data_IF_385074378458
#
_entry.id   IF_385074378458
#
_cell.length_a   1.000
_cell.length_b   1.000
_cell.length_c   1.000
_cell.angle_alpha   90.00
_cell.angle_beta   90.00
_cell.angle_gamma   90.00
#
_symmetry.space_group_name_H-M   'P 1'
#
loop_
_entity.id
_entity.type
_entity.pdbx_description
1 polymer ?
#
# COMPACT_ATOMS: atom_id res chain seq x y z
N UNK A 1 -20.24 -22.98 25.86
CA UNK A 1 -20.31 -21.63 26.00
C UNK A 1 -18.67 -21.43 25.96
N UNK A 2 -17.93 -20.72 24.57
CA UNK A 2 -16.67 -21.11 24.53
C UNK A 2 -15.80 -19.23 25.32
N UNK A 3 -15.27 -19.30 26.40
CA UNK A 3 -14.41 -18.57 26.58
C UNK A 3 -13.32 -18.03 26.02
N UNK A 4 -13.03 -17.31 25.06
CA UNK A 4 -11.91 -17.22 23.77
C UNK A 4 -10.72 -16.49 25.42
N UNK A 5 -9.86 -17.13 25.76
CA UNK A 5 -9.23 -16.51 26.27
C UNK A 5 -8.30 -15.44 26.04
N UNK A 6 -8.18 -14.28 26.39
CA UNK A 6 -7.34 -13.21 25.71
C UNK A 6 -5.75 -13.96 25.74
N UNK A 7 -5.00 -13.73 24.81
CA UNK A 7 -3.61 -14.06 24.59
C UNK A 7 -2.93 -12.81 25.47
N UNK A 8 -1.72 -13.29 26.76
CA UNK A 8 -1.02 -12.13 26.72
C UNK A 8 -0.07 -11.09 25.45
N UNK A 9 0.17 -10.05 26.21
CA UNK A 9 0.89 -9.28 25.14
C UNK A 9 2.21 -9.99 25.25
N UNK A 10 3.00 -10.95 25.89
CA UNK A 10 3.85 -11.30 25.50
C UNK A 10 4.02 -12.76 24.77
N UNK A 11 2.80 -13.11 24.80
CA UNK A 11 2.76 -14.17 23.55
C UNK A 11 2.12 -13.93 22.53
N UNK A 12 1.65 -12.74 22.27
CA UNK A 12 1.58 -12.05 20.92
C UNK A 12 3.01 -11.52 19.96
N UNK A 13 3.75 -10.69 20.90
CA UNK A 13 5.03 -10.53 20.42
C UNK A 13 6.38 -12.03 20.20
N UNK A 14 6.01 -12.63 21.11
CA UNK A 14 6.86 -13.55 20.52
C UNK A 14 6.14 -14.48 19.50
N UNK A 15 4.77 -14.74 19.25
CA UNK A 15 4.46 -15.30 17.80
C UNK A 15 4.64 -14.53 16.94
N UNK A 16 4.41 -13.38 17.33
CA UNK A 16 4.92 -12.45 15.96
C UNK A 16 6.10 -12.53 15.41
N UNK A 17 7.01 -12.46 16.63
CA UNK A 17 8.50 -12.40 15.97
C UNK A 17 9.08 -14.13 15.21
N UNK A 18 8.29 -14.71 16.09
CA UNK A 18 8.83 -16.10 15.30
C UNK A 18 8.06 -16.44 14.22
N UNK A 19 6.92 -15.68 13.77
CA UNK A 19 5.79 -15.93 12.36
C UNK A 19 6.96 -15.04 11.26
N UNK A 20 7.76 -13.78 11.91
CA UNK A 20 8.12 -12.98 10.91
C UNK A 20 9.90 -13.01 10.79
N UNK A 21 10.40 -13.30 11.84
CA UNK A 21 12.02 -13.60 11.82
C UNK A 21 12.25 -15.16 11.47
N UNK A 22 11.12 -15.66 9.97
CA UNK A 22 11.66 -16.83 10.01
C UNK A 22 12.70 -17.58 9.30
N UNK A 23 12.85 -18.82 8.65
CA UNK A 23 13.91 -18.86 8.16
C UNK A 23 14.35 -18.52 7.13
N UNK A 24 13.31 -17.97 5.89
CA UNK A 24 13.68 -16.67 5.16
C UNK A 24 14.26 -15.54 5.49
N UNK A 25 13.98 -14.99 6.72
CA UNK A 25 15.20 -13.54 7.26
C UNK A 25 15.99 -14.02 7.36
N UNK A 26 16.61 -14.91 7.97
CA UNK A 26 17.35 -15.89 8.47
C UNK A 26 18.77 -16.17 7.44
N UNK A 27 18.02 -16.59 6.06
CA UNK A 27 18.55 -16.49 4.61
C UNK A 27 19.00 -15.33 4.30
N UNK A 28 18.13 -13.82 4.59
CA UNK A 28 18.57 -12.61 3.83
C UNK A 28 19.42 -11.92 4.86
N UNK A 29 19.59 -12.08 5.87
CA UNK A 29 20.70 -11.64 6.58
C UNK A 29 22.04 -12.20 6.68
N UNK A 30 22.06 -13.40 6.07
CA UNK A 30 23.52 -14.30 5.35
C UNK A 30 23.92 -13.18 4.41
N UNK A 31 23.28 -13.29 3.29
CA UNK A 31 23.40 -13.04 2.14
C UNK A 31 23.68 -11.69 1.80
N UNK A 32 23.43 -10.59 3.05
CA UNK A 32 23.25 -9.20 3.03
C UNK A 32 24.46 -8.67 3.40
N UNK A 33 25.32 -9.62 4.50
CA UNK A 33 26.44 -9.33 5.32
C UNK A 33 25.90 -8.33 5.99
N UNK A 34 25.13 -8.55 7.14
CA UNK A 34 24.51 -7.07 8.05
C UNK A 34 25.50 -7.01 9.31
N UNK A 35 26.26 -6.01 9.47
CA UNK A 35 27.21 -6.06 11.16
C UNK A 35 26.52 -5.63 12.11
N UNK A 36 25.42 -5.79 12.21
CA UNK A 36 24.58 -4.96 13.43
C UNK A 36 23.95 -5.97 14.34
N UNK A 37 24.79 -6.16 15.31
CA UNK A 37 24.35 -6.88 16.46
C UNK A 37 22.91 -6.91 16.99
N UNK A 38 22.30 -5.84 16.94
CA UNK A 38 20.94 -5.83 16.89
C UNK A 38 19.86 -6.62 15.85
N UNK A 39 20.24 -6.80 14.67
CA UNK A 39 19.73 -7.44 13.80
C UNK A 39 20.50 -8.81 13.89
N UNK A 40 21.51 -9.22 14.39
CA UNK A 40 22.14 -10.53 14.25
C UNK A 40 21.13 -11.34 15.44
N UNK A 41 21.41 -10.74 16.44
CA UNK A 41 21.10 -11.42 17.98
C UNK A 41 19.47 -10.94 18.05
N UNK A 42 18.83 -9.98 16.82
CA UNK A 42 17.65 -9.80 17.01
C UNK A 42 16.64 -10.82 17.92
N UNK A 43 16.50 -12.10 17.66
CA UNK A 43 15.28 -13.11 18.21
C UNK A 43 16.23 -13.11 20.12
N UNK A 44 16.93 -13.23 19.79
CA UNK A 44 17.77 -13.34 21.33
C UNK A 44 17.08 -12.35 22.12
N UNK A 45 17.22 -11.03 21.80
CA UNK A 45 17.19 -9.49 22.39
C UNK A 45 15.50 -9.55 22.57
N UNK A 46 15.31 -9.82 21.46
CA UNK A 46 13.00 -10.00 21.47
C UNK A 46 13.00 -10.81 22.88
N UNK A 47 14.01 -11.75 22.91
CA UNK A 47 13.09 -13.25 24.15
C UNK A 47 13.84 -12.25 25.14
N UNK A 48 14.86 -12.18 25.27
CA UNK A 48 15.28 -11.02 26.73
C UNK A 48 14.28 -10.18 27.34
N UNK A 49 13.90 -9.26 26.19
CA UNK A 49 13.05 -7.85 26.84
C UNK A 49 11.68 -8.68 27.37
N UNK A 50 11.02 -10.29 26.25
CA UNK A 50 9.85 -10.85 27.06
C UNK A 50 10.06 -11.63 27.88
N UNK A 51 11.31 -11.98 28.32
CA UNK A 51 11.48 -12.66 30.03
C UNK A 51 11.78 -11.36 31.36
N UNK A 52 12.26 -10.39 30.97
CA UNK A 52 11.87 -9.08 31.46
C UNK A 52 11.29 -8.20 31.47
N UNK A 53 9.94 -8.79 30.56
CA UNK A 53 8.47 -7.90 30.67
C UNK A 53 8.42 -6.43 30.21
N UNK A 54 9.34 -6.43 29.43
CA UNK A 54 10.02 -4.92 29.05
C UNK A 54 9.51 -5.15 27.08
N UNK A 55 7.65 -5.50 27.50
CA UNK A 55 7.51 -5.46 26.22
C UNK A 55 7.53 -4.19 24.77
N UNK A 56 7.32 -2.82 25.54
CA UNK A 56 7.67 -2.24 24.24
C UNK A 56 9.09 -2.04 23.57
N UNK A 57 9.77 -2.50 24.48
CA UNK A 57 11.11 -2.50 23.97
C UNK A 57 11.18 -3.72 23.26
N UNK A 58 11.27 -5.52 23.75
CA UNK A 58 10.64 -6.03 22.84
C UNK A 58 9.70 -5.87 20.86
N UNK A 59 8.99 -5.03 21.46
CA UNK A 59 7.92 -4.78 20.24
C UNK A 59 8.99 -3.91 19.03
N UNK A 60 9.90 -2.66 19.81
CA UNK A 60 10.50 -1.61 18.63
C UNK A 60 11.76 -2.32 18.61
N UNK A 61 12.37 -3.53 18.91
CA UNK A 61 13.03 -4.29 18.39
C UNK A 61 12.86 -5.21 17.45
N UNK A 62 11.59 -5.57 17.08
CA UNK A 62 10.94 -6.22 16.38
C UNK A 62 10.65 -5.45 15.09
N UNK A 63 9.83 -4.57 15.89
CA UNK A 63 10.21 -2.99 14.15
C UNK A 63 11.41 -2.60 13.51
N UNK A 64 12.38 -2.56 14.50
CA UNK A 64 13.91 -1.90 14.43
C UNK A 64 14.09 -3.04 13.19
N UNK A 65 13.99 -4.42 13.38
CA UNK A 65 14.21 -5.51 12.52
C UNK A 65 13.57 -5.42 11.26
N UNK A 66 12.06 -5.31 11.35
CA UNK A 66 11.33 -5.41 10.26
C UNK A 66 12.23 -4.17 9.13
N UNK A 67 12.14 -2.74 9.87
CA UNK A 67 12.74 -1.91 9.15
C UNK A 67 14.06 -1.80 8.18
N UNK A 68 15.05 -2.12 9.41
CA UNK A 68 16.39 -2.28 8.52
C UNK A 68 16.70 -3.20 7.74
N UNK A 69 15.86 -4.52 7.75
CA UNK A 69 16.01 -5.56 6.74
C UNK A 69 14.76 -5.41 6.07
N UNK A 70 14.40 -4.55 5.44
CA UNK A 70 13.00 -4.50 4.54
C UNK A 70 12.28 -5.38 4.94
N UNK A 71 11.94 -6.01 5.46
CA UNK A 71 11.16 -7.21 5.81
C UNK A 71 9.78 -7.00 5.50
N UNK A 72 9.32 -8.01 4.26
CA UNK A 72 7.51 -7.50 3.46
C UNK A 72 6.86 -8.29 4.45
N UNK A 73 6.14 -7.62 5.16
CA UNK A 73 4.56 -8.03 5.97
C UNK A 73 3.56 -8.66 5.47
N UNK A 74 2.58 -9.78 5.17
CA UNK A 74 1.55 -9.84 5.13
C UNK A 74 0.33 -8.86 6.01
N UNK A 75 -0.97 -8.98 5.80
CA UNK A 75 -1.67 -7.94 6.33
C UNK A 75 -2.60 -8.63 7.39
N UNK A 76 -2.18 -9.98 7.83
CA UNK A 76 -2.41 -10.70 8.76
C UNK A 76 -1.32 -9.64 9.81
N UNK A 77 -0.20 -10.25 9.16
CA UNK A 77 1.04 -10.02 10.23
C UNK A 77 1.05 -8.69 10.52
N UNK A 78 0.77 -7.93 9.51
CA UNK A 78 0.55 -5.98 9.86
C UNK A 78 -0.47 -6.10 10.61
N UNK A 79 -1.74 -6.55 10.40
CA UNK A 79 -2.17 -6.53 11.15
C UNK A 79 -2.18 -6.43 12.72
N UNK A 80 -1.89 -7.83 12.93
CA UNK A 80 -1.65 -8.55 14.44
C UNK A 80 -0.57 -7.32 15.00
N UNK A 81 0.39 -6.76 14.27
CA UNK A 81 1.46 -6.08 14.77
C UNK A 81 0.77 -4.54 15.27
N UNK A 82 -0.16 -3.96 14.31
CA UNK A 82 -1.41 -2.76 15.11
C UNK A 82 -1.63 -3.14 15.99
N UNK A 83 -2.46 -4.21 16.12
CA UNK A 83 -3.22 -4.74 17.28
C UNK A 83 -2.48 -4.96 18.82
N UNK A 84 -1.33 -4.92 18.44
CA UNK A 84 -0.44 -5.14 19.99
C UNK A 84 -0.07 -4.10 20.24
N UNK A 85 0.17 -2.96 19.45
CA UNK A 85 0.38 -1.49 19.23
C UNK A 85 -0.43 -0.65 20.32
N UNK A 86 -1.78 -0.96 19.90
CA UNK A 86 -3.04 -0.65 20.01
C UNK A 86 -3.40 -1.18 21.99
N UNK A 87 -3.01 -2.55 21.95
CA UNK A 87 -3.03 -3.07 23.19
C UNK A 87 -2.22 -2.59 24.40
N UNK A 88 -0.89 -1.84 24.05
CA UNK A 88 0.51 -1.63 24.27
C UNK A 88 0.19 0.14 24.68
N UNK A 89 -0.92 0.66 24.32
CA UNK A 89 -1.33 1.96 24.36
C UNK A 89 -0.18 3.02 23.60
N UNK A 90 0.96 2.05 22.47
CA UNK A 90 2.01 2.88 21.45
C UNK A 90 1.33 3.40 20.55
N UNK A 91 2.11 4.23 19.34
CA UNK A 91 2.04 4.22 18.09
C UNK A 91 2.59 3.65 17.13
N UNK A 92 1.39 2.62 16.17
CA UNK A 92 2.01 2.14 15.52
C UNK A 92 2.97 2.32 14.61
N UNK A 93 3.87 1.67 13.92
CA UNK A 93 4.49 2.19 12.83
C UNK A 93 3.67 1.97 11.28
N UNK A 94 3.18 3.37 10.84
CA UNK A 94 2.83 2.87 9.48
C UNK A 94 3.72 2.73 8.59
N UNK A 95 3.94 1.20 8.22
CA UNK A 95 4.81 0.67 7.21
C UNK A 95 4.39 1.64 6.04
N UNK A 96 5.86 2.17 5.12
CA UNK A 96 5.28 2.62 4.09
C UNK A 96 5.02 1.59 2.97
N UNK A 97 3.85 2.00 2.18
CA UNK A 97 3.52 0.80 0.96
C UNK A 97 5.05 0.44 0.37
N UNK A 98 4.73 -0.96 0.53
CA UNK A 98 5.72 -2.35 -0.27
C UNK A 98 6.41 -2.20 -1.25
N UNK A 99 7.36 -2.57 -1.39
CA UNK A 99 7.91 -2.27 -2.76
C UNK A 99 7.71 -1.94 -3.98
N UNK A 100 6.64 -2.83 -4.26
CA UNK A 100 5.71 -2.68 -5.42
C UNK A 100 4.56 -1.47 -5.48
N UNK A 101 4.18 -0.80 -4.48
CA UNK A 101 3.38 0.19 -4.34
C UNK A 101 4.79 1.46 -4.05
N UNK A 102 5.75 1.53 -4.11
CA UNK A 102 6.74 2.35 -3.89
C UNK A 102 7.11 2.09 -5.34
N UNK A 103 7.65 1.04 -6.07
CA UNK A 103 7.46 1.03 -7.69
C UNK A 103 6.66 2.05 -8.04
N UNK A 104 5.22 1.52 -7.92
CA UNK A 104 3.96 2.29 -8.83
C UNK A 104 4.33 4.16 -8.17
N UNK A 105 4.76 4.47 -7.09
CA UNK A 105 4.95 5.70 -7.04
C UNK A 105 6.42 6.28 -8.27
N UNK A 106 7.21 5.61 -8.10
CA UNK A 106 8.52 6.03 -8.71
C UNK A 106 7.96 5.92 -10.30
N UNK A 107 7.47 4.95 -10.72
CA UNK A 107 6.91 4.57 -11.99
C UNK A 107 6.22 5.72 -12.87
N UNK A 108 4.59 6.29 -11.50
CA UNK A 108 4.20 7.30 -11.97
C UNK A 108 4.98 8.69 -12.00
N UNK A 109 6.41 9.00 -11.03
CA UNK A 109 7.37 10.44 -11.67
C UNK A 109 7.61 10.04 -12.92
N UNK A 110 8.42 8.59 -12.87
CA UNK A 110 8.67 8.37 -14.68
C UNK A 110 8.32 9.01 -15.83
N UNK A 111 6.97 8.29 -15.47
CA UNK A 111 5.92 8.70 -16.51
C UNK A 111 5.43 10.02 -16.72
N UNK A 112 5.17 10.80 -15.44
CA UNK A 112 5.13 12.41 -15.79
C UNK A 112 6.25 13.13 -16.11
N UNK A 113 7.80 12.69 -15.48
CA UNK A 113 9.21 13.19 -16.45
C UNK A 113 8.89 13.70 -17.58
N UNK A 114 8.36 12.24 -18.73
CA UNK A 114 8.11 11.79 -19.72
C UNK A 114 7.33 12.24 -20.58
N UNK A 115 6.38 13.18 -19.63
CA UNK A 115 5.57 13.47 -20.05
C UNK A 115 4.32 12.88 -20.80
N UNK A 116 3.97 11.71 -20.26
CA UNK A 116 3.28 10.67 -20.72
C UNK A 116 1.92 10.57 -19.59
N UNK A 117 0.47 11.19 -19.92
CA UNK A 117 -0.09 11.73 -19.00
C UNK A 117 -1.29 9.76 -19.56
N UNK A 118 -2.31 9.44 -18.33
CA UNK A 118 -3.02 8.66 -18.24
C UNK A 118 -4.21 8.41 -19.00
N UNK A 119 -4.00 9.55 -19.89
CA UNK A 119 -5.13 9.99 -20.45
C UNK A 119 -4.33 10.13 -22.55
N UNK A 120 -3.50 9.94 -22.43
CA UNK A 120 -2.47 10.52 -23.68
C UNK A 120 -2.45 8.69 -24.31
N UNK A 121 -3.86 8.41 -24.81
CA UNK A 121 -3.87 7.23 -25.75
C UNK A 121 -3.17 6.50 -26.63
N UNK A 122 -2.13 7.85 -27.15
CA UNK A 122 -1.81 7.02 -28.45
C UNK A 122 -0.18 7.13 -27.84
N UNK A 123 0.19 7.36 -26.63
CA UNK A 123 1.21 6.31 -25.95
C UNK A 123 0.92 5.36 -25.13
N UNK A 124 -0.47 4.16 -25.24
CA UNK A 124 -0.66 3.48 -24.65
C UNK A 124 0.33 2.14 -24.92
N UNK A 125 1.34 2.09 -26.50
CA UNK A 125 1.68 1.21 -26.90
C UNK A 125 3.19 1.25 -26.56
N UNK A 126 3.51 2.58 -25.62
CA UNK A 126 5.19 2.66 -25.19
C UNK A 126 5.10 1.73 -23.62
N UNK A 127 6.28 1.24 -23.29
CA UNK A 127 6.43 -0.12 -22.50
C UNK A 127 6.65 0.92 -21.46
N UNK A 128 6.64 2.18 -20.96
CA UNK A 128 6.22 2.53 -19.74
C UNK A 128 5.14 2.92 -19.45
N UNK A 129 4.05 3.31 -20.41
CA UNK A 129 2.49 3.15 -19.92
C UNK A 129 2.42 1.82 -19.72
N UNK A 130 2.49 0.49 -20.64
CA UNK A 130 1.99 -0.57 -20.50
C UNK A 130 2.50 -0.86 -18.74
N UNK A 131 3.86 -0.84 -18.57
CA UNK A 131 4.41 -1.09 -17.08
C UNK A 131 3.79 -0.38 -15.92
N UNK A 132 3.45 0.78 -15.72
CA UNK A 132 2.35 1.35 -14.83
C UNK A 132 1.06 0.56 -14.82
N UNK A 133 0.31 0.31 -16.01
CA UNK A 133 -0.65 -0.35 -16.30
C UNK A 133 -0.79 -1.60 -15.35
N UNK A 134 0.47 -2.30 -16.07
CA UNK A 134 0.45 -3.50 -14.91
C UNK A 134 0.84 -4.11 -14.01
N UNK A 135 2.12 -2.99 -13.31
CA UNK A 135 2.21 -3.13 -11.53
C UNK A 135 0.62 -2.31 -11.55
N UNK A 136 -0.37 -1.34 -11.73
CA UNK A 136 -1.31 -1.26 -10.90
C UNK A 136 -2.23 -2.78 -10.82
N UNK A 137 -2.52 -3.17 -12.62
CA UNK A 137 -3.57 -4.32 -12.01
C UNK A 137 -2.61 -5.19 -11.05
N UNK A 138 -1.75 -5.59 -11.24
CA UNK A 138 -1.53 -5.84 -10.05
C UNK A 138 -1.43 -5.75 -8.65
N UNK A 139 -0.89 -4.57 -8.13
CA UNK A 139 -1.55 -3.96 -6.81
C UNK A 139 -2.87 -4.26 -7.00
N UNK A 140 -3.82 -3.32 -7.33
CA UNK A 140 -4.95 -3.46 -7.03
C UNK A 140 -5.67 -5.26 -7.23
N UNK A 141 -5.17 -6.13 -8.09
CA UNK A 141 -5.68 -7.34 -7.83
C UNK A 141 -5.35 -7.60 -6.33
N UNK A 142 -3.66 -7.51 -6.04
CA UNK A 142 -3.17 -8.39 -4.96
C UNK A 142 -3.96 -8.08 -3.57
N UNK A 143 -4.29 -6.44 -3.77
CA UNK A 143 -4.62 -5.81 -2.38
C UNK A 143 -6.43 -5.30 -2.31
N UNK A 144 -6.89 -5.23 -3.36
CA UNK A 144 -8.46 -5.12 -3.79
C UNK A 144 -8.13 -3.43 -4.10
N UNK A 145 -9.39 -3.05 -4.45
CA UNK A 145 -9.65 -1.68 -4.75
C UNK A 145 -9.98 -0.67 -3.47
N UNK A 146 -10.16 -1.02 -2.14
CA UNK A 146 -10.05 -0.02 -0.77
C UNK A 146 -8.57 0.09 -0.78
N UNK A 147 -8.00 -0.64 -0.83
CA UNK A 147 -6.57 -0.36 -0.34
C UNK A 147 -5.32 -0.15 -1.63
N UNK A 148 -6.04 -0.26 -2.91
CA UNK A 148 -4.98 0.91 -3.87
C UNK A 148 -5.31 1.94 -3.76
N UNK A 149 -6.54 2.41 -3.73
CA UNK A 149 -7.26 3.60 -3.47
C UNK A 149 -6.45 4.33 -2.21
N UNK A 150 -5.78 4.21 -1.64
CA UNK A 150 -4.56 4.73 -0.70
C UNK A 150 -4.09 5.69 -1.01
N UNK A 151 -3.76 5.15 -2.12
CA UNK A 151 -2.99 6.40 -3.45
C UNK A 151 -3.27 7.87 -3.99
N UNK A 152 -4.86 7.73 -3.55
CA UNK A 152 -5.17 9.12 -3.92
C UNK A 152 -5.07 10.68 -2.82
N UNK A 153 -4.40 9.64 -1.96
CA UNK A 153 -3.79 11.14 -1.16
C UNK A 153 -2.64 12.01 -1.51
N UNK A 154 -1.77 11.10 -2.86
CA UNK A 154 -1.25 11.36 -3.35
C UNK A 154 -1.09 12.29 -4.58
N UNK A 155 -0.87 13.92 -4.30
CA UNK A 155 -1.36 15.02 -5.30
C UNK A 155 -0.16 14.77 -6.39
N UNK A 156 0.72 14.34 -5.79
CA UNK A 156 2.31 14.49 -6.81
C UNK A 156 1.89 13.54 -8.43
N UNK A 157 2.62 14.00 -9.17
CA UNK A 157 2.78 13.32 -10.30
C UNK A 157 2.13 12.50 -10.85
N UNK A 158 0.88 13.14 -10.39
CA UNK A 158 -0.39 12.49 -11.19
C UNK A 158 -0.97 10.89 -10.74
N UNK A 159 -0.29 10.54 -9.89
CA UNK A 159 -0.71 9.47 -8.79
C UNK A 159 -1.86 9.16 -8.57
N UNK A 160 -2.56 10.21 -8.11
CA UNK A 160 -4.07 9.76 -7.83
C UNK A 160 -4.88 9.52 -9.09
N UNK A 161 -4.59 10.55 -10.40
CA UNK A 161 -5.13 10.13 -11.16
C UNK A 161 -4.62 9.00 -12.10
N UNK A 162 -3.57 8.34 -11.84
CA UNK A 162 -3.14 7.17 -12.50
C UNK A 162 -4.10 5.89 -11.89
N UNK A 163 -4.03 5.59 -10.45
CA UNK A 163 -4.67 4.92 -9.22
C UNK A 163 -6.20 5.34 -9.73
N UNK A 164 -6.95 6.41 -9.86
CA UNK A 164 -8.20 6.39 -10.09
C UNK A 164 -8.78 5.81 -11.80
N UNK A 165 -7.77 6.23 -13.12
CA UNK A 165 -7.91 5.28 -14.07
C UNK A 165 -7.92 3.83 -13.94
N UNK A 166 -6.95 3.02 -13.08
CA UNK A 166 -6.83 2.32 -13.28
C UNK A 166 -8.15 1.51 -12.42
N UNK A 167 -8.42 1.83 -11.44
CA UNK A 167 -9.46 1.28 -10.17
C UNK A 167 -10.60 1.41 -11.48
N UNK A 168 -11.36 2.41 -12.19
CA UNK A 168 -12.16 2.15 -12.68
C UNK A 168 -12.26 1.21 -13.92
N UNK A 169 -11.26 1.68 -14.98
CA UNK A 169 -10.91 0.73 -16.46
C UNK A 169 -10.95 -0.92 -16.02
N UNK A 170 -10.30 -1.51 -15.04
CA UNK A 170 -9.85 -2.62 -14.77
C UNK A 170 -9.87 -3.24 -13.46
N UNK A 171 -10.05 -2.63 -12.02
CA UNK A 171 -10.74 -3.16 -10.54
C UNK A 171 -12.34 -2.74 -11.25
N UNK A 172 -13.38 -2.79 -11.61
CA UNK A 172 -14.59 -2.17 -12.19
C UNK A 172 -15.30 -2.54 -11.01
N UNK A 173 -15.11 -1.26 -9.94
CA UNK A 173 -15.99 -1.04 -8.76
C UNK A 173 -17.29 -0.86 -9.12
N UNK A 174 -18.65 -1.40 -7.76
CA UNK A 174 -19.24 -1.51 -7.96
C UNK A 174 -19.87 0.11 -7.55
N UNK A 175 -21.36 0.42 -8.47
CA UNK A 175 -21.33 1.66 -8.22
C UNK A 175 -22.34 2.65 -6.82
N UNK A 176 -22.31 2.02 -6.15
CA UNK A 176 -22.80 2.09 -4.48
C UNK A 176 -21.79 1.65 -3.69
N UNK A 177 -20.71 1.24 -4.27
CA UNK A 177 -19.59 0.76 -3.23
C UNK A 177 -18.62 1.99 -2.56
N UNK A 178 -18.96 2.40 -1.79
CA UNK A 178 -18.49 3.10 -0.65
C UNK A 178 -16.90 3.50 -0.53
N UNK A 179 -15.91 4.51 -0.88
CA UNK A 179 -14.55 4.41 -0.58
C UNK A 179 -14.65 4.56 0.95
N UNK A 180 -13.87 3.67 1.42
CA UNK A 180 -13.46 3.47 2.35
C UNK A 180 -12.69 5.10 3.53
N UNK A 181 -11.88 5.77 2.57
CA UNK A 181 -11.10 7.16 2.66
C UNK A 181 -11.91 7.71 2.99
N UNK A 182 -12.57 8.27 2.19
CA UNK A 182 -13.85 9.39 2.26
C UNK A 182 -15.05 9.16 3.13
N UNK A 183 -15.18 7.73 3.48
CA UNK A 183 -16.64 7.11 4.16
C UNK A 183 -17.72 7.76 4.08
N UNK A 184 -18.11 8.68 2.94
CA UNK A 184 -19.25 9.11 2.66
C UNK A 184 -19.46 8.99 0.79
N UNK A 185 -18.31 9.00 -0.15
CA UNK A 185 -18.59 9.19 -1.88
C UNK A 185 -18.34 7.75 -2.02
N UNK A 186 -18.85 6.95 -3.09
CA UNK A 186 -18.49 6.36 -3.95
C UNK A 186 -17.31 6.32 -4.22
N UNK A 187 -16.52 5.24 -4.49
CA UNK A 187 -15.16 4.42 -5.17
C UNK A 187 -15.32 5.89 -6.59
N UNK A 188 -16.80 5.35 -7.29
CA UNK A 188 -16.60 6.03 -9.13
C UNK A 188 -16.46 7.93 -8.69
N UNK A 189 -17.29 8.28 -7.80
CA UNK A 189 -17.44 9.30 -7.66
C UNK A 189 -16.26 10.19 -7.15
N UNK A 190 -15.14 9.33 -5.96
CA UNK A 190 -14.01 10.12 -5.54
C UNK A 190 -13.04 9.97 -6.74
N UNK A 191 -13.18 8.30 -7.55
CA UNK A 191 -12.08 8.98 -8.70
C UNK A 191 -12.64 9.82 -9.88
N UNK A 192 -13.75 9.98 -9.96
CA UNK A 192 -13.71 11.24 -10.96
C UNK A 192 -13.45 12.54 -10.40
N UNK A 193 -13.62 12.90 -9.49
CA UNK A 193 -13.82 14.01 -8.67
C UNK A 193 -11.79 14.05 -9.14
N UNK A 194 -11.21 13.08 -8.69
CA UNK A 194 -9.85 13.11 -9.25
C UNK A 194 -9.10 13.49 -10.55
N UNK A 195 -9.65 12.63 -11.81
CA UNK A 195 -9.74 12.62 -13.31
C UNK A 195 -10.10 13.82 -13.60
N UNK A 196 -11.44 14.30 -12.94
CA UNK A 196 -11.26 15.93 -13.97
C UNK A 196 -11.38 16.79 -13.07
N UNK A 197 -10.30 16.95 -12.05
CA UNK A 197 -9.79 18.15 -11.47
C UNK A 197 -8.75 18.76 -12.04
N UNK A 198 -8.79 20.01 -12.77
CA UNK A 198 -7.80 21.03 -13.46
C UNK A 198 -6.47 20.54 -12.45
N UNK A 199 -5.63 20.27 -13.35
CA UNK A 199 -4.08 19.70 -13.40
C UNK A 199 -3.20 21.47 -12.71
N UNK A 200 -2.20 21.85 -12.22
CA UNK A 200 -1.57 22.93 -12.39
C UNK A 200 -0.70 22.99 -13.53
N UNK A 201 -0.35 21.68 -14.57
CA UNK A 201 0.22 22.16 -16.11
C UNK A 201 -1.00 22.18 -16.63
N UNK A 202 -1.51 23.31 -17.90
CA UNK A 202 -2.61 23.47 -18.75
C UNK A 202 -2.43 21.58 -20.06
N UNK A 203 -3.35 21.22 -19.20
CA UNK A 203 -3.73 20.24 -20.56
C UNK A 203 -3.79 20.34 -22.03
N UNK A 204 -3.05 19.23 -22.88
CA UNK A 204 -3.58 19.66 -24.34
C UNK A 204 -5.01 19.36 -24.46
N UNK A 205 -5.67 20.23 -24.97
CA UNK A 205 -6.98 20.22 -25.79
C UNK A 205 -7.51 18.59 -25.73
N UNK A 206 -6.29 18.08 -26.93
CA UNK A 206 -6.65 16.22 -26.93
C UNK A 206 -6.82 15.22 -25.56
N UNK A 207 -5.76 15.84 -24.95
CA UNK A 207 -6.16 14.75 -23.53
C UNK A 207 -7.41 15.28 -23.05
N UNK A 208 -7.87 16.32 -22.46
CA UNK A 208 -8.95 16.74 -22.13
C UNK A 208 -10.32 16.14 -22.57
N UNK A 209 -10.10 16.17 -24.41
CA UNK A 209 -11.15 15.53 -24.90
C UNK A 209 -11.21 13.78 -24.46
N UNK A 210 -9.85 13.56 -24.80
CA UNK A 210 -9.64 11.71 -23.82
C UNK A 210 -10.48 11.54 -22.68
N UNK A 211 -9.85 12.61 -21.70
CA UNK A 211 -10.95 12.07 -20.42
C UNK A 211 -12.22 11.93 -20.82
N UNK A 212 -12.92 12.82 -20.99
CA UNK A 212 -14.26 13.24 -21.09
C UNK A 212 -15.19 11.87 -22.13
N UNK A 213 -14.14 11.30 -23.42
CA UNK A 213 -14.37 10.15 -23.96
C UNK A 213 -14.31 9.02 -23.29
N UNK A 214 -13.39 8.76 -22.44
CA UNK A 214 -12.99 7.58 -21.62
C UNK A 214 -14.11 7.68 -20.25
N UNK A 215 -14.18 8.68 -19.88
CA UNK A 215 -15.18 8.75 -18.69
C UNK A 215 -16.90 8.13 -19.32
N UNK A 216 -17.50 8.79 -20.32
CA UNK A 216 -18.69 8.11 -21.03
C UNK A 216 -18.88 6.58 -21.44
N UNK A 217 -17.20 5.88 -21.72
CA UNK A 217 -16.81 4.56 -22.13
C UNK A 217 -17.38 3.88 -20.76
N UNK A 218 -16.42 4.49 -19.45
CA UNK A 218 -15.98 3.84 -18.61
C UNK A 218 -16.96 4.07 -17.38
N UNK A 219 -17.65 4.70 -17.13
CA UNK A 219 -18.57 4.96 -16.47
C UNK A 219 -19.83 4.88 -16.56
N UNK A 220 -20.60 3.80 -15.44
CA UNK A 220 -22.18 3.59 -16.02
C UNK A 220 -22.89 5.16 -15.88
N UNK A 221 -23.42 5.39 -17.01
CA UNK A 221 -23.98 6.44 -16.67
C UNK A 221 -25.98 5.71 -15.88
N UNK A 222 -25.85 6.60 -14.68
CA UNK A 222 -27.54 6.52 -14.58
C UNK A 222 -27.97 6.88 -15.82
N UNK A 223 -29.13 5.54 -16.36
CA UNK A 223 -30.12 5.87 -16.94
C UNK A 223 -31.17 5.66 -15.38
N UNK A 224 -31.60 7.17 -15.19
CA UNK A 224 -32.38 7.33 -14.56
C UNK A 224 -33.47 6.75 -13.81
#
# INVERSE_FOLDING_TARGET
MFKKFKKSIEKEIAELADEILNSNWLNKIEQTKTESSGILDGKNIISEYLEHREYELAYKQLEYIITECEIELNIELNYKLEKVAKRMNIEPIKFPINEKGTEFLFLCKNVYLNSIHPFDFEKRELNEYKEIIELGKYILNKRGIQKFLEFLIESQYRVSIWASMITIEYGKPKQDEILNLSGTKTIINSCLENIMKDEINLLSAKIIKNKEKWKEKNVPQHRV
#
